data_IF_682740145775
#
_entry.id   IF_682740145775
#
_cell.length_a   1.000
_cell.length_b   1.000
_cell.length_c   1.000
_cell.angle_alpha   90.00
_cell.angle_beta   90.00
_cell.angle_gamma   90.00
#
_symmetry.space_group_name_H-M   'P 1'
#
loop_
_entity.id
_entity.type
_entity.pdbx_description
1 polymer ?
#
# COMPACT_ATOMS: atom_id res chain seq x y z
N UNK A 1 -4.56 6.27 18.48
CA UNK A 1 -5.00 7.03 17.12
C UNK A 1 -3.99 6.03 16.44
N UNK A 2 -2.31 5.83 16.48
CA UNK A 2 -0.89 5.83 15.94
C UNK A 2 -1.92 4.33 14.99
N UNK A 3 -2.68 2.99 15.64
CA UNK A 3 -2.83 1.99 15.17
C UNK A 3 -3.61 2.05 13.87
N UNK A 4 -4.87 3.00 13.74
CA UNK A 4 -5.68 3.44 12.44
C UNK A 4 -5.20 3.39 11.59
N UNK A 5 -4.24 4.66 11.51
CA UNK A 5 -3.32 5.22 10.25
C UNK A 5 -2.60 4.08 10.02
N UNK A 6 -1.66 3.55 10.65
CA UNK A 6 -0.89 2.08 10.50
C UNK A 6 -1.65 1.15 9.76
N UNK A 7 -3.17 0.55 10.22
CA UNK A 7 -3.88 -0.10 9.51
C UNK A 7 -4.04 0.70 7.83
N UNK A 8 -4.35 1.65 8.00
CA UNK A 8 -4.73 2.39 6.72
C UNK A 8 -3.40 2.23 5.45
N UNK A 9 -2.68 2.48 6.01
CA UNK A 9 -1.07 2.73 5.31
C UNK A 9 -1.04 0.94 5.00
N UNK A 10 -1.15 -0.02 5.74
CA UNK A 10 -0.55 -1.42 5.19
C UNK A 10 -2.01 -1.52 4.19
N UNK A 11 -3.01 -1.24 4.41
CA UNK A 11 -3.94 -1.91 2.96
C UNK A 11 -4.03 -1.12 2.03
N UNK A 12 -3.49 0.71 2.28
CA UNK A 12 -3.13 1.40 0.91
C UNK A 12 -2.29 0.62 0.38
N UNK A 13 -0.79 0.77 0.59
CA UNK A 13 0.40 0.00 0.76
C UNK A 13 0.19 -1.25 -0.57
N UNK A 14 -0.42 -2.76 -0.18
CA UNK A 14 -0.71 -3.82 -0.67
C UNK A 14 -1.38 -3.48 -1.72
N UNK A 15 -2.60 -2.83 -1.46
CA UNK A 15 -3.86 -2.41 -2.99
C UNK A 15 -2.83 -1.99 -4.08
N UNK A 16 -1.93 -0.86 -3.63
CA UNK A 16 -1.09 0.25 -4.76
C UNK A 16 0.20 -1.39 -5.54
N UNK A 17 0.76 -2.00 -4.56
CA UNK A 17 1.71 -3.13 -4.72
C UNK A 17 0.90 -4.57 -5.80
N UNK A 18 -0.49 -4.66 -5.53
CA UNK A 18 -0.91 -5.36 -6.40
C UNK A 18 -1.77 -4.81 -7.85
N UNK A 19 -1.59 -3.51 -7.91
CA UNK A 19 -1.89 -2.81 -8.93
C UNK A 19 -0.82 -2.27 -9.89
N UNK A 20 0.58 -2.39 -8.78
CA UNK A 20 1.85 -2.54 -10.00
C UNK A 20 2.17 -3.62 -10.75
N UNK A 21 1.76 -4.41 -9.69
CA UNK A 21 2.45 -6.14 -10.36
C UNK A 21 1.51 -6.68 -11.05
N UNK A 22 0.01 -7.04 -10.97
CA UNK A 22 -0.38 -7.45 -11.35
C UNK A 22 -2.02 -6.41 -12.04
N UNK A 23 -1.93 -5.61 -12.34
CA UNK A 23 -3.24 -4.34 -12.40
C UNK A 23 -4.24 -4.39 -11.96
N UNK A 24 -4.39 -5.29 -10.59
CA UNK A 24 -5.57 -5.66 -10.34
C UNK A 24 -5.64 -5.16 -8.45
N UNK A 25 -7.11 -4.15 -8.36
CA UNK A 25 -7.54 -3.22 -7.59
C UNK A 25 -7.86 -3.62 -6.54
N UNK A 26 -7.77 -3.79 -5.37
CA UNK A 26 -8.42 -4.90 -4.54
C UNK A 26 -9.60 -4.02 -4.12
N UNK A 27 -9.41 -2.78 -3.85
CA UNK A 27 -10.56 -1.83 -3.47
C UNK A 27 -11.62 -1.82 -4.58
N UNK A 28 -11.59 -2.07 -5.68
CA UNK A 28 -12.47 -2.02 -7.14
C UNK A 28 -13.24 -3.30 -6.60
N UNK A 29 -12.08 -4.56 -6.96
CA UNK A 29 -12.85 -5.73 -6.23
C UNK A 29 -14.18 -5.97 -5.69
N UNK A 30 -14.03 -5.25 -4.07
CA UNK A 30 -15.21 -5.46 -3.04
C UNK A 30 -16.04 -4.54 -3.05
N UNK A 31 -15.31 -2.97 -3.50
CA UNK A 31 -16.68 -1.84 -3.53
C UNK A 31 -17.28 -1.81 -5.10
N UNK A 32 -17.27 -2.88 -5.56
CA UNK A 32 -18.13 -2.86 -7.18
C UNK A 32 -17.49 -2.09 -8.34
N UNK A 33 -16.57 -2.11 -8.40
CA UNK A 33 -15.60 -1.50 -9.38
C UNK A 33 -14.97 -1.94 -10.61
N UNK A 34 -14.15 -1.65 -11.54
CA UNK A 34 -13.70 -2.32 -12.57
C UNK A 34 -12.51 -2.70 -11.65
N UNK A 35 -12.06 -4.08 -11.32
CA UNK A 35 -11.53 -4.87 -11.08
C UNK A 35 -9.83 -4.44 -11.68
N UNK A 36 -9.72 -5.06 -13.11
CA UNK A 36 -8.89 -5.06 -13.65
C UNK A 36 -8.54 -3.51 -14.20
N UNK A 37 -7.16 -3.02 -14.40
CA UNK A 37 -7.12 -1.99 -14.78
C UNK A 37 -5.80 -2.02 -16.09
N UNK A 38 -5.73 -1.38 -16.99
CA UNK A 38 -4.57 -1.17 -17.91
C UNK A 38 -3.73 0.34 -18.11
N UNK A 39 -2.54 -0.25 -16.80
CA UNK A 39 -1.99 1.16 -17.03
C UNK A 39 -0.55 1.20 -17.49
N UNK A 40 0.09 2.14 -17.97
CA UNK A 40 1.14 2.13 -18.60
C UNK A 40 2.30 2.01 -17.56
N UNK A 41 3.41 0.97 -18.51
CA UNK A 41 3.98 0.64 -17.89
C UNK A 41 4.73 1.61 -16.84
N UNK A 42 5.53 2.79 -17.28
CA UNK A 42 5.77 3.46 -16.16
C UNK A 42 4.98 3.72 -14.80
N UNK A 43 3.32 3.56 -15.07
CA UNK A 43 2.44 3.80 -13.35
C UNK A 43 2.73 2.33 -12.89
N UNK A 44 2.92 1.57 -13.83
CA UNK A 44 3.02 0.02 -12.81
C UNK A 44 4.55 0.05 -11.98
N UNK A 45 5.46 0.92 -12.37
CA UNK A 45 6.65 0.74 -11.70
C UNK A 45 6.50 1.87 -10.62
N UNK A 46 5.53 2.84 -10.90
CA UNK A 46 6.02 3.91 -9.62
C UNK A 46 4.67 3.07 -8.63
N UNK A 47 3.45 2.63 -9.10
CA UNK A 47 2.50 1.76 -7.93
C UNK A 47 3.64 0.73 -7.17
N UNK A 48 4.62 -0.16 -7.96
CA UNK A 48 5.05 -1.61 -7.05
C UNK A 48 6.09 -0.36 -6.40
N UNK A 49 6.68 0.84 -6.47
CA UNK A 49 7.69 1.43 -5.58
C UNK A 49 7.02 2.02 -4.36
N UNK A 50 5.76 2.53 -4.62
CA UNK A 50 4.90 3.24 -3.55
C UNK A 50 4.44 1.94 -2.58
N UNK A 51 4.03 1.04 -3.28
CA UNK A 51 3.43 -0.27 -2.31
C UNK A 51 4.79 -0.68 -1.74
N UNK A 52 5.81 -0.71 -1.76
CA UNK A 52 7.14 -1.27 -1.50
C UNK A 52 7.54 -0.40 -0.62
N UNK A 53 7.23 1.52 -0.60
CA UNK A 53 7.96 2.16 0.10
C UNK A 53 6.91 1.95 1.29
N UNK A 54 5.57 1.98 0.74
CA UNK A 54 5.07 1.83 1.85
C UNK A 54 4.57 0.76 2.99
N UNK A 55 5.15 -0.74 2.47
CA UNK A 55 5.39 -1.99 3.68
C UNK A 55 6.89 -1.50 4.47
N UNK A 56 7.75 -0.72 3.48
CA UNK A 56 9.17 -0.45 4.72
C UNK A 56 8.37 0.70 5.64
N UNK A 57 7.65 1.47 5.12
CA UNK A 57 7.33 2.67 6.47
C UNK A 57 6.70 1.30 8.03
N UNK A 58 6.03 0.82 7.05
CA UNK A 58 5.68 -0.34 8.36
C UNK A 58 6.58 -0.60 8.99
N UNK A 59 7.67 -0.97 9.43
CA UNK A 59 8.87 -1.63 9.84
C UNK A 59 9.75 -0.01 10.70
N UNK A 60 9.42 1.10 9.77
CA UNK A 60 10.08 2.28 10.61
C UNK A 60 9.23 2.80 11.30
N UNK A 61 7.88 2.76 11.46
CA UNK A 61 6.95 3.46 12.19
C UNK A 61 7.21 2.57 13.56
N UNK A 62 7.26 1.35 14.00
CA UNK A 62 7.09 -0.22 14.76
C UNK A 62 8.82 0.55 15.38
N UNK A 63 9.48 1.12 14.70
CA UNK A 63 10.89 1.42 15.43
C UNK A 63 10.80 2.23 16.09
N UNK A 64 10.04 3.64 15.77
CA UNK A 64 9.84 5.02 16.21
C UNK A 64 9.22 4.74 17.53
N UNK A 65 8.46 3.79 17.43
CA UNK A 65 6.95 3.75 18.88
C UNK A 65 8.08 3.09 20.23
N UNK A 66 8.96 2.29 19.76
CA UNK A 66 9.71 1.91 20.55
C UNK A 66 10.55 2.73 21.46
N UNK A 67 11.43 3.84 20.38
CA UNK A 67 12.13 4.49 20.88
C UNK A 67 11.34 6.15 21.91
N UNK A 68 9.76 6.05 21.42
CA UNK A 68 9.19 7.14 21.92
C UNK A 68 8.61 6.87 23.26
N UNK A 69 8.72 5.42 23.79
CA UNK A 69 8.26 4.51 24.51
C UNK A 69 9.55 4.60 26.08
N UNK A 70 10.73 4.37 25.36
CA UNK A 70 12.12 4.97 26.55
C UNK A 70 12.41 6.28 26.97
#
# INVERSE_FOLDING_TARGET
>A
MSYLILTLVIIGSVNWLLVGMFEWDLVAAIFGGDSVRNSAVLSRVIYSVVGLAGLYCIKFFFREDEKARQ
#
